data_IF_977387561232
#
_entry.id   IF_977387561232
#
_cell.length_a   1.000
_cell.length_b   1.000
_cell.length_c   1.000
_cell.angle_alpha   90.00
_cell.angle_beta   90.00
_cell.angle_gamma   90.00
#
_symmetry.space_group_name_H-M   'P 1'
#
loop_
_entity.id
_entity.type
_entity.pdbx_description
1 polymer ?
#
# COMPACT_ATOMS: atom_id res chain seq x y z
N UNK A 1 2.58 -27.00 -14.43
CA UNK A 1 1.39 -25.86 -15.02
C UNK A 1 0.46 -26.59 -15.43
N UNK A 2 -1.12 -26.02 -15.10
CA UNK A 2 -2.23 -26.37 -15.73
C UNK A 2 -2.27 -25.91 -17.24
N UNK A 3 -3.16 -26.95 -17.68
CA UNK A 3 -3.53 -26.36 -18.99
C UNK A 3 -5.02 -26.64 -19.19
N UNK A 4 -5.82 -25.72 -19.77
CA UNK A 4 -7.35 -25.99 -19.85
C UNK A 4 -7.27 -25.92 -21.10
N UNK A 5 -8.32 -27.38 -21.87
CA UNK A 5 -8.85 -27.99 -22.56
C UNK A 5 -9.81 -27.39 -23.24
N UNK A 6 -10.53 -26.64 -24.15
CA UNK A 6 -11.55 -26.51 -24.61
C UNK A 6 -11.97 -27.47 -25.99
N UNK A 7 -12.61 -28.59 -26.12
CA UNK A 7 -12.49 -29.35 -27.19
C UNK A 7 -13.81 -30.34 -27.65
N UNK A 8 -14.78 -30.01 -28.23
CA UNK A 8 -15.99 -30.88 -28.69
C UNK A 8 -15.69 -32.46 -28.66
N UNK A 9 -14.31 -32.49 -30.01
CA UNK A 9 -14.11 -33.53 -30.65
C UNK A 9 -13.35 -34.38 -29.92
N UNK A 10 -13.47 -36.10 -29.56
CA UNK A 10 -13.22 -36.47 -28.46
C UNK A 10 -11.69 -36.75 -28.74
N UNK A 11 -11.39 -37.12 -30.24
CA UNK A 11 -10.17 -37.53 -30.78
C UNK A 11 -9.41 -36.17 -30.47
N UNK A 12 -9.68 -35.12 -31.11
CA UNK A 12 -8.76 -33.81 -31.42
C UNK A 12 -8.22 -33.52 -29.60
N UNK A 13 -9.28 -33.63 -28.99
CA UNK A 13 -9.27 -33.73 -27.40
C UNK A 13 -8.29 -34.41 -26.63
N UNK A 14 -8.06 -35.62 -26.92
CA UNK A 14 -7.25 -36.86 -26.74
C UNK A 14 -5.64 -36.22 -27.33
N UNK A 15 -6.00 -36.09 -28.46
CA UNK A 15 -4.50 -35.30 -29.06
C UNK A 15 -3.51 -34.48 -28.58
N UNK A 16 -4.39 -33.26 -28.08
CA UNK A 16 -4.01 -32.10 -27.15
C UNK A 16 -3.41 -32.78 -26.21
N UNK A 17 -4.42 -33.31 -25.25
CA UNK A 17 -3.90 -34.21 -24.08
C UNK A 17 -2.69 -34.73 -23.83
N UNK A 18 -2.31 -35.81 -25.12
CA UNK A 18 -0.89 -36.22 -24.95
C UNK A 18 0.02 -35.65 -24.81
N UNK A 19 -0.59 -34.55 -26.41
CA UNK A 19 0.78 -33.49 -26.54
C UNK A 19 1.04 -33.13 -25.02
N UNK A 20 0.37 -32.34 -24.52
CA UNK A 20 0.59 -31.56 -23.20
C UNK A 20 1.54 -32.58 -22.00
N UNK A 21 0.53 -33.87 -21.56
CA UNK A 21 1.16 -34.70 -21.03
C UNK A 21 2.66 -35.28 -21.58
N UNK A 22 3.25 -35.32 -23.07
CA UNK A 22 4.38 -35.45 -23.32
C UNK A 22 5.30 -34.65 -23.10
N UNK A 23 4.79 -33.20 -23.01
CA UNK A 23 5.76 -32.32 -22.74
C UNK A 23 5.87 -31.53 -21.48
N UNK A 24 4.93 -32.49 -20.00
CA UNK A 24 5.61 -32.23 -18.89
C UNK A 24 4.33 -31.23 -18.27
N UNK A 25 3.27 -30.68 -19.05
CA UNK A 25 2.11 -30.27 -18.66
C UNK A 25 0.51 -31.11 -18.19
N UNK A 26 0.22 -30.36 -17.12
CA UNK A 26 -1.12 -31.24 -16.37
C UNK A 26 -2.29 -30.67 -17.18
N UNK A 27 -3.06 -31.34 -18.19
CA UNK A 27 -4.41 -30.96 -18.73
C UNK A 27 -5.53 -31.05 -17.79
N UNK A 28 -6.46 -29.90 -18.03
CA UNK A 28 -8.00 -30.02 -17.64
C UNK A 28 -8.51 -30.39 -18.65
N UNK A 29 -9.68 -30.57 -19.13
CA UNK A 29 -10.56 -31.35 -20.04
C UNK A 29 -11.43 -30.37 -19.92
N UNK A 30 -11.88 -29.91 -20.98
CA UNK A 30 -13.57 -29.66 -21.28
C UNK A 30 -14.04 -30.02 -22.73
N UNK A 31 -15.71 -30.18 -22.69
CA UNK A 31 -16.02 -30.94 -23.46
C UNK A 31 -16.75 -29.95 -24.44
N UNK A 32 -17.04 -28.55 -23.72
CA UNK A 32 -18.10 -27.54 -24.44
C UNK A 32 -17.73 -26.23 -23.64
N UNK A 33 -17.85 -25.06 -23.87
CA UNK A 33 -17.62 -23.84 -23.26
C UNK A 33 -18.14 -23.64 -22.32
N UNK A 34 -19.49 -24.14 -22.06
CA UNK A 34 -19.77 -23.74 -20.74
C UNK A 34 -19.41 -24.69 -19.14
N UNK A 35 -18.53 -25.72 -19.98
CA UNK A 35 -17.69 -26.74 -18.62
C UNK A 35 -16.18 -25.85 -19.01
N UNK A 36 -15.89 -25.36 -20.07
CA UNK A 36 -14.52 -24.91 -20.25
C UNK A 36 -14.45 -23.48 -19.21
N UNK A 37 -15.66 -22.54 -18.68
CA UNK A 37 -15.54 -21.40 -17.87
C UNK A 37 -15.86 -22.06 -16.41
N UNK A 38 -16.56 -22.58 -15.89
CA UNK A 38 -16.63 -23.51 -14.75
C UNK A 38 -15.26 -24.03 -14.45
N UNK A 39 -14.47 -25.00 -14.99
CA UNK A 39 -13.23 -24.93 -14.91
C UNK A 39 -11.92 -24.44 -15.14
N UNK A 40 -12.35 -23.10 -15.63
CA UNK A 40 -11.43 -22.19 -16.09
C UNK A 40 -11.72 -21.73 -14.24
N UNK A 41 -12.67 -21.18 -13.52
CA UNK A 41 -13.00 -20.32 -12.48
C UNK A 41 -12.25 -21.55 -11.13
N UNK A 42 -12.64 -22.64 -11.48
CA UNK A 42 -11.78 -23.75 -10.46
C UNK A 42 -11.17 -24.15 -10.67
N UNK A 43 -10.10 -24.52 -11.47
CA UNK A 43 -9.12 -25.10 -11.59
C UNK A 43 -7.90 -23.80 -11.56
N UNK A 44 -7.91 -22.28 -12.21
CA UNK A 44 -7.64 -21.08 -12.42
C UNK A 44 -6.13 -21.95 -13.20
N UNK A 45 -6.46 -22.27 -14.35
CA UNK A 45 -5.36 -22.79 -15.45
C UNK A 45 -4.31 -21.57 -15.99
N UNK A 46 -2.83 -22.30 -15.69
CA UNK A 46 -1.54 -21.16 -16.49
C UNK A 46 -1.95 -21.00 -18.10
N UNK A 47 -2.76 -21.89 -18.71
CA UNK A 47 -3.13 -21.25 -19.99
C UNK A 47 -4.41 -22.39 -20.66
N UNK A 48 -5.04 -21.04 -21.63
CA UNK A 48 -6.51 -21.66 -21.95
C UNK A 48 -6.42 -22.21 -23.43
N UNK A 49 -6.95 -23.87 -23.81
CA UNK A 49 -6.63 -23.86 -25.27
C UNK A 49 -7.77 -23.82 -25.51
N UNK A 50 -8.78 -23.64 -26.79
CA UNK A 50 -10.41 -23.05 -26.64
C UNK A 50 -10.14 -23.68 -28.58
N UNK A 51 -11.00 -24.19 -28.58
CA UNK A 51 -11.37 -24.57 -29.95
C UNK A 51 -12.48 -23.71 -30.60
N UNK A 52 -12.63 -23.07 -31.52
CA UNK A 52 -13.36 -21.83 -32.10
C UNK A 52 -14.72 -22.13 -32.27
N UNK A 53 -14.97 -23.88 -32.53
CA UNK A 53 -15.96 -24.18 -33.34
C UNK A 53 -16.35 -25.58 -32.12
N UNK A 54 -17.12 -25.23 -31.26
CA UNK A 54 -18.03 -25.54 -30.09
C UNK A 54 -19.57 -25.58 -30.07
N UNK A 55 -20.41 -26.61 -30.11
CA UNK A 55 -21.82 -26.83 -29.87
C UNK A 55 -21.89 -25.84 -28.37
N UNK A 56 -23.26 -24.64 -28.71
CA UNK A 56 -23.99 -23.79 -27.72
C UNK A 56 -23.36 -22.93 -27.27
N UNK A 57 -21.63 -22.72 -26.99
CA UNK A 57 -21.40 -21.90 -26.73
C UNK A 57 -19.74 -21.59 -27.20
N UNK A 58 -19.38 -20.79 -28.39
CA UNK A 58 -18.39 -20.48 -29.29
C UNK A 58 -16.67 -20.60 -28.52
N UNK A 59 -15.96 -21.13 -28.65
CA UNK A 59 -14.24 -20.16 -28.16
C UNK A 59 -14.08 -19.37 -28.05
N UNK A 60 -14.83 -18.30 -29.10
CA UNK A 60 -14.73 -16.71 -28.82
C UNK A 60 -15.88 -16.12 -27.88
N UNK A 61 -16.64 -16.73 -27.44
CA UNK A 61 -17.81 -16.28 -26.52
C UNK A 61 -16.79 -16.30 -25.06
N UNK A 62 -16.57 -17.92 -25.24
CA UNK A 62 -15.45 -18.22 -23.81
C UNK A 62 -14.40 -17.17 -23.44
N UNK A 63 -13.98 -17.16 -24.67
CA UNK A 63 -12.77 -16.08 -24.49
C UNK A 63 -12.95 -14.81 -24.01
N UNK A 64 -14.17 -13.97 -24.64
CA UNK A 64 -14.41 -12.69 -24.37
C UNK A 64 -15.36 -12.86 -22.82
N UNK A 65 -15.66 -13.84 -22.28
CA UNK A 65 -16.39 -14.01 -20.77
C UNK A 65 -14.68 -13.99 -20.07
N UNK A 66 -13.92 -15.06 -20.62
CA UNK A 66 -12.72 -14.80 -19.35
C UNK A 66 -11.98 -13.24 -19.49
N UNK A 67 -11.98 -12.98 -21.03
CA UNK A 67 -11.26 -11.48 -20.92
C UNK A 67 -12.13 -10.36 -19.72
N UNK A 68 -13.10 -10.65 -19.95
CA UNK A 68 -14.08 -9.30 -19.35
C UNK A 68 -13.89 -9.36 -17.56
N UNK A 69 -13.19 -10.77 -17.10
CA UNK A 69 -13.33 -11.68 -15.47
C UNK A 69 -12.09 -11.03 -15.00
N UNK A 70 -12.02 -9.76 -13.91
CA UNK A 70 -11.25 -9.47 -13.31
C UNK A 70 -10.03 -10.91 -12.90
N UNK A 71 -10.21 -12.25 -12.49
CA UNK A 71 -9.53 -12.90 -11.72
C UNK A 71 -8.85 -14.02 -13.20
N UNK A 72 -9.45 -14.01 -14.12
CA UNK A 72 -9.43 -15.07 -15.23
C UNK A 72 -8.74 -14.12 -16.27
N UNK A 73 -8.75 -12.75 -16.58
CA UNK A 73 -8.49 -11.62 -18.28
C UNK A 73 -6.68 -11.79 -18.19
N UNK A 74 -5.82 -12.15 -17.10
CA UNK A 74 -4.46 -12.29 -17.08
C UNK A 74 -4.25 -13.78 -17.58
N UNK A 75 -4.79 -14.87 -17.80
CA UNK A 75 -4.93 -16.25 -18.19
C UNK A 75 -4.65 -16.57 -19.99
N UNK A 76 -3.41 -17.04 -20.12
CA UNK A 76 -3.31 -16.25 -21.66
C UNK A 76 -4.25 -17.52 -22.41
N UNK A 77 -5.14 -17.45 -23.26
CA UNK A 77 -5.81 -17.85 -24.40
C UNK A 77 -5.48 -18.19 -25.49
N UNK A 78 -5.10 -19.63 -26.07
CA UNK A 78 -4.93 -20.05 -27.33
C UNK A 78 -6.22 -20.30 -28.11
N UNK A 79 -6.38 -19.68 -29.06
CA UNK A 79 -7.43 -20.62 -29.92
C UNK A 79 -6.96 -21.52 -30.91
N UNK A 80 -7.70 -22.69 -31.16
CA UNK A 80 -7.64 -23.92 -32.01
C UNK A 80 -8.42 -23.15 -33.24
N UNK A 81 -7.99 -22.74 -34.80
CA UNK A 81 -8.92 -22.22 -35.85
C UNK A 81 -8.69 -23.26 -36.75
N UNK A 82 -10.01 -23.46 -37.35
CA UNK A 82 -9.93 -23.87 -39.04
C UNK A 82 -9.12 -23.35 -39.92
N UNK A 83 -8.39 -23.76 -41.18
CA UNK A 83 -7.30 -22.90 -41.78
C UNK A 83 -7.69 -21.92 -42.80
N UNK A 84 -9.52 -22.16 -43.02
CA UNK A 84 -10.44 -21.13 -43.81
C UNK A 84 -10.84 -20.05 -43.35
N UNK A 85 -10.49 -19.40 -41.98
CA UNK A 85 -10.93 -18.43 -41.08
C UNK A 85 -10.15 -17.27 -40.86
N UNK A 86 -9.90 -17.14 -42.16
CA UNK A 86 -9.20 -15.59 -42.09
C UNK A 86 -10.07 -14.71 -41.39
N UNK A 87 -10.99 -14.05 -40.85
CA UNK A 87 -12.30 -13.34 -40.90
C UNK A 87 -12.23 -13.55 -38.96
N UNK A 88 -12.59 -14.66 -38.99
CA UNK A 88 -12.35 -15.42 -37.31
C UNK A 88 -10.92 -14.64 -36.76
N UNK A 89 -10.01 -14.80 -37.36
CA UNK A 89 -8.76 -14.47 -36.69
C UNK A 89 -8.88 -13.45 -36.02
N UNK A 90 -9.26 -12.16 -37.29
CA UNK A 90 -9.17 -11.02 -37.39
C UNK A 90 -10.30 -10.28 -36.22
N UNK A 91 -11.88 -10.94 -35.82
CA UNK A 91 -12.46 -10.91 -34.87
C UNK A 91 -12.12 -11.13 -33.28
N UNK A 92 -11.50 -12.34 -33.76
CA UNK A 92 -10.48 -13.22 -32.39
C UNK A 92 -9.34 -12.47 -31.37
N UNK A 93 -8.46 -11.56 -32.23
CA UNK A 93 -7.67 -10.80 -31.79
C UNK A 93 -8.19 -9.33 -31.20
N UNK A 94 -9.57 -8.84 -32.01
CA UNK A 94 -10.33 -7.70 -30.94
C UNK A 94 -10.99 -8.35 -29.92
N UNK A 95 -11.24 -9.63 -29.59
CA UNK A 95 -11.59 -10.11 -28.57
C UNK A 95 -10.90 -10.96 -27.06
N UNK A 96 -9.35 -10.41 -27.28
CA UNK A 96 -8.13 -10.81 -26.88
C UNK A 96 -7.39 -12.27 -26.77
N UNK A 97 -7.27 -13.05 -27.38
CA UNK A 97 -6.91 -13.53 -27.69
C UNK A 97 -5.50 -13.35 -28.11
N UNK A 98 -4.73 -14.19 -26.80
CA UNK A 98 -3.35 -13.96 -27.11
C UNK A 98 -2.54 -14.99 -28.00
N UNK A 99 -3.11 -15.91 -29.08
CA UNK A 99 -2.61 -16.74 -29.98
C UNK A 99 -3.65 -17.72 -30.57
N UNK A 100 -3.20 -17.66 -32.05
CA UNK A 100 -3.88 -19.03 -33.06
C UNK A 100 -3.53 -20.06 -33.35
N UNK A 101 -3.57 -21.05 -33.35
CA UNK A 101 -3.19 -22.09 -34.10
C UNK A 101 -4.42 -22.64 -34.80
N UNK A 102 -4.30 -22.99 -36.48
CA UNK A 102 -4.56 -23.48 -37.30
C UNK A 102 -5.07 -25.19 -37.36
N UNK A 103 -6.29 -26.08 -37.21
CA UNK A 103 -6.00 -27.10 -37.67
C UNK A 103 -5.77 -27.14 -39.26
N UNK A 104 -5.71 -28.47 -39.71
CA UNK A 104 -4.89 -29.43 -38.33
C UNK A 104 -3.31 -28.50 -38.23
N UNK A 105 -2.48 -28.98 -37.46
CA UNK A 105 -1.51 -28.43 -36.59
C UNK A 105 -0.52 -29.79 -36.58
N UNK A 106 0.59 -29.48 -36.56
CA UNK A 106 1.37 -30.52 -35.81
C UNK A 106 2.03 -30.28 -34.34
N UNK A 107 1.83 -31.62 -33.73
CA UNK A 107 2.41 -31.90 -32.77
C UNK A 107 3.68 -30.82 -31.88
N UNK A 108 4.46 -30.76 -32.45
CA UNK A 108 5.74 -30.14 -32.29
C UNK A 108 5.10 -28.54 -32.67
N UNK A 109 4.53 -27.95 -33.09
CA UNK A 109 3.77 -26.59 -33.61
C UNK A 109 3.09 -26.15 -31.78
N UNK A 110 1.84 -26.84 -32.09
CA UNK A 110 1.60 -27.28 -30.84
C UNK A 110 2.12 -26.58 -29.62
N UNK A 111 3.04 -27.81 -29.09
CA UNK A 111 3.99 -27.26 -28.03
C UNK A 111 4.79 -26.28 -28.17
N UNK A 112 5.74 -25.64 -28.94
CA UNK A 112 6.48 -24.86 -29.17
C UNK A 112 5.28 -23.22 -28.84
N UNK A 113 4.47 -23.67 -29.40
CA UNK A 113 3.58 -22.18 -28.99
C UNK A 113 3.36 -22.14 -27.49
N UNK A 114 2.57 -23.32 -26.85
CA UNK A 114 2.18 -23.74 -25.37
C UNK A 114 3.58 -22.98 -25.08
N UNK A 115 4.66 -23.85 -24.89
CA UNK A 115 5.94 -23.09 -24.36
C UNK A 115 6.01 -21.96 -24.66
N UNK A 116 5.64 -21.23 -25.43
CA UNK A 116 6.35 -19.48 -25.32
C UNK A 116 5.24 -19.29 -24.63
N UNK A 117 4.43 -19.18 -24.68
CA UNK A 117 3.30 -18.48 -23.86
C UNK A 117 3.45 -18.93 -22.29
N UNK A 118 3.25 -19.77 -22.14
CA UNK A 118 3.40 -20.23 -21.02
C UNK A 118 5.24 -19.54 -20.21
N UNK A 119 6.14 -19.66 -20.97
CA UNK A 119 7.12 -18.63 -20.28
C UNK A 119 7.25 -17.45 -20.42
N UNK A 120 6.41 -16.72 -21.40
CA UNK A 120 5.74 -15.16 -21.35
C UNK A 120 4.90 -14.84 -20.25
N UNK A 121 3.96 -15.52 -20.07
CA UNK A 121 3.41 -15.89 -18.43
C UNK A 121 4.05 -15.94 -17.05
N UNK A 122 4.72 -16.41 -17.33
CA UNK A 122 5.90 -17.04 -16.02
C UNK A 122 6.58 -15.62 -15.81
N UNK A 123 7.30 -15.28 -16.94
CA UNK A 123 8.22 -13.75 -17.01
C UNK A 123 7.29 -12.71 -16.84
N UNK A 124 5.86 -12.39 -16.64
CA UNK A 124 5.28 -11.80 -16.78
C UNK A 124 4.85 -11.26 -14.85
N UNK A 125 4.76 -12.69 -14.47
CA UNK A 125 4.13 -13.34 -13.15
C UNK A 125 5.18 -13.11 -12.01
N UNK A 126 6.40 -13.46 -12.83
CA UNK A 126 7.43 -13.42 -11.93
C UNK A 126 8.04 -11.69 -11.69
N UNK A 127 7.86 -10.93 -12.66
CA UNK A 127 8.29 -9.54 -12.88
C UNK A 127 6.80 -8.56 -11.48
N UNK A 128 5.60 -8.91 -11.59
CA UNK A 128 4.94 -8.39 -11.25
C UNK A 128 5.07 -9.08 -9.62
N UNK A 129 5.43 -10.10 -9.28
CA UNK A 129 5.96 -10.50 -7.90
C UNK A 129 6.61 -9.87 -7.04
N UNK A 130 7.64 -9.89 -8.24
CA UNK A 130 8.96 -8.96 -7.75
C UNK A 130 8.82 -7.51 -7.68
N UNK A 131 8.09 -6.81 -8.41
CA UNK A 131 7.69 -5.66 -8.32
C UNK A 131 6.45 -5.12 -7.05
N UNK A 132 5.89 -6.19 -6.36
CA UNK A 132 5.02 -6.24 -5.87
C UNK A 132 5.93 -6.85 -3.92
N UNK A 133 6.94 -7.61 -3.96
CA UNK A 133 8.06 -7.41 -2.73
C UNK A 133 9.00 -6.58 -3.07
N UNK A 134 9.06 -5.76 -4.19
CA UNK A 134 9.87 -4.49 -3.40
C UNK A 134 8.94 -3.54 -3.40
N UNK A 135 7.86 -3.47 -3.40
CA UNK A 135 7.00 -1.81 -3.12
C UNK A 135 6.65 -2.13 -1.53
N UNK A 136 5.83 -3.56 -1.17
CA UNK A 136 5.98 -3.84 0.19
C UNK A 136 6.83 -3.76 1.33
N UNK A 137 8.29 -4.23 0.21
CA UNK A 137 9.65 -3.78 1.08
C UNK A 137 10.01 -2.34 0.83
N UNK A 138 9.75 -1.65 0.33
CA UNK A 138 9.88 -0.31 0.50
C UNK A 138 9.10 0.36 1.71
N UNK A 139 7.74 -0.05 1.24
CA UNK A 139 6.91 0.23 1.95
C UNK A 139 6.94 0.51 4.38
N UNK A 140 7.57 -0.59 4.10
CA UNK A 140 8.47 -0.70 5.32
C UNK A 140 9.61 0.66 6.09
N UNK A 141 9.88 1.53 5.14
CA UNK A 141 10.83 2.28 5.68
C UNK A 141 10.45 3.47 5.43
N UNK A 142 9.69 3.98 4.00
CA UNK A 142 8.68 5.15 3.49
C UNK A 142 7.23 4.72 3.92
N UNK A 143 6.81 5.68 4.04
CA UNK A 143 5.47 6.17 4.33
C UNK A 143 4.41 5.52 3.40
N UNK A 144 3.37 5.16 3.17
CA UNK A 144 2.72 4.56 1.78
C UNK A 144 2.11 5.41 1.00
N UNK A 145 1.94 6.77 1.68
CA UNK A 145 1.54 7.92 1.08
C UNK A 145 2.64 8.81 -0.02
N UNK A 146 3.65 8.88 0.61
CA UNK A 146 4.90 9.19 -0.22
C UNK A 146 5.63 7.88 -1.24
N UNK A 147 6.03 6.49 -0.36
CA UNK A 147 6.06 5.47 -1.89
C UNK A 147 4.89 5.62 -2.96
N UNK A 148 3.85 5.99 -3.17
CA UNK A 148 2.58 6.23 -3.95
C UNK A 148 3.21 6.92 -4.91
N UNK A 149 3.53 8.26 -4.30
CA UNK A 149 4.02 9.44 -4.92
C UNK A 149 5.28 9.77 -5.36
N UNK A 150 6.17 8.89 -4.89
CA UNK A 150 7.33 8.46 -5.56
C UNK A 150 7.05 7.56 -7.15
N UNK A 151 6.29 6.63 -7.11
CA UNK A 151 5.69 5.73 -7.64
C UNK A 151 4.78 6.41 -9.14
N UNK A 152 4.05 7.46 -8.79
CA UNK A 152 3.38 8.28 -10.02
C UNK A 152 4.46 8.65 -10.92
N UNK A 153 5.24 9.47 -10.17
CA UNK A 153 6.57 10.15 -11.05
C UNK A 153 7.49 9.95 -10.47
N UNK A 154 8.19 9.72 -10.58
CA UNK A 154 9.88 9.00 -10.66
C UNK A 154 10.89 10.13 -10.59
N UNK A 155 10.31 11.07 -11.76
CA UNK A 155 11.08 12.83 -11.42
C UNK A 155 11.05 13.81 -10.15
N UNK A 156 10.05 12.86 -9.42
CA UNK A 156 10.06 13.35 -7.92
C UNK A 156 11.14 13.24 -7.06
N UNK A 157 12.09 11.87 -7.76
CA UNK A 157 12.64 11.54 -6.85
C UNK A 157 14.27 12.12 -6.87
N UNK A 158 13.93 13.53 -6.73
CA UNK A 158 15.42 14.53 -6.91
C UNK A 158 15.42 15.40 -5.36
N UNK A 159 16.46 15.88 -5.22
CA UNK A 159 16.94 16.44 -4.09
C UNK A 159 16.29 18.31 -4.32
N UNK A 160 15.47 18.45 -3.39
CA UNK A 160 14.75 19.51 -2.80
C UNK A 160 13.48 19.42 -2.78
N UNK A 161 12.42 20.43 -2.55
CA UNK A 161 11.19 20.85 -1.80
C UNK A 161 10.50 22.11 -2.41
N UNK A 162 9.47 21.92 -1.63
CA UNK A 162 8.64 23.57 -1.90
C UNK A 162 7.52 23.68 -0.34
N UNK A 163 8.09 25.06 -0.84
CA UNK A 163 7.12 26.03 0.27
C UNK A 163 5.82 25.72 0.20
N UNK A 164 5.28 24.59 1.48
CA UNK A 164 4.08 24.42 1.84
C UNK A 164 3.55 24.50 2.96
N UNK A 165 2.10 24.83 3.31
CA UNK A 165 1.72 24.88 5.06
C UNK A 165 1.22 23.68 5.05
N UNK A 166 1.74 23.03 6.24
CA UNK A 166 1.85 21.46 6.95
C UNK A 166 1.28 21.51 8.43
N UNK A 167 0.94 20.84 9.02
CA UNK A 167 0.99 20.88 9.99
C UNK A 167 1.80 19.36 10.90
N UNK A 168 2.63 19.36 11.56
CA UNK A 168 3.71 18.48 12.19
C UNK A 168 3.00 18.69 13.71
N UNK A 169 3.04 16.99 14.30
CA UNK A 169 2.78 16.28 15.31
C UNK A 169 4.17 15.72 15.63
N UNK A 170 4.62 16.35 16.95
CA UNK A 170 5.36 15.18 17.85
C UNK A 170 4.82 14.46 18.62
N UNK A 171 5.02 13.26 19.06
CA UNK A 171 4.63 12.52 19.96
C UNK A 171 5.85 11.97 21.10
N UNK A 172 5.99 11.77 22.29
CA UNK A 172 7.08 11.21 22.67
C UNK A 172 6.47 10.70 23.62
N UNK A 173 7.63 9.77 24.95
CA UNK A 173 7.18 8.79 25.97
C UNK A 173 8.17 9.68 26.94
N UNK A 174 6.85 9.70 28.47
CA UNK A 174 7.11 10.64 29.51
C UNK A 174 7.97 9.57 30.12
N UNK A 175 9.41 10.42 30.37
CA UNK A 175 10.41 9.41 31.10
C UNK A 175 10.60 7.83 30.36
N UNK A 176 10.80 7.59 29.66
CA UNK A 176 11.39 6.34 28.87
C UNK A 176 12.92 6.30 29.14
N UNK A 177 13.44 7.01 28.69
CA UNK A 177 14.71 7.66 28.72
C UNK A 177 15.32 7.03 30.55
N UNK A 178 14.66 7.36 31.83
CA UNK A 178 14.73 6.83 33.19
C UNK A 178 14.33 5.29 32.65
N UNK A 179 13.59 4.76 32.34
CA UNK A 179 12.98 3.42 32.33
C UNK A 179 13.91 2.62 31.29
N UNK A 180 14.48 3.09 30.27
CA UNK A 180 15.65 2.68 29.36
C UNK A 180 16.80 1.98 29.72
N UNK A 181 17.26 3.02 30.87
CA UNK A 181 18.70 2.65 32.32
C UNK A 181 18.34 1.58 32.73
N UNK A 182 16.92 0.85 33.22
CA UNK A 182 16.73 -0.20 33.72
C UNK A 182 16.05 -1.33 33.55
N UNK A 183 16.26 -1.54 32.26
CA UNK A 183 15.12 -2.81 31.58
C UNK A 183 16.28 -3.19 31.01
N UNK A 184 16.22 -4.24 30.12
CA UNK A 184 16.47 -5.42 29.18
C UNK A 184 16.47 -4.87 28.02
N UNK A 185 17.18 -4.70 27.53
CA UNK A 185 17.09 -4.39 25.56
C UNK A 185 16.08 -4.62 24.68
N UNK A 186 16.57 -6.04 24.87
CA UNK A 186 15.30 -6.71 24.50
C UNK A 186 14.07 -6.39 24.09
N UNK A 187 13.51 -6.45 26.00
CA UNK A 187 12.25 -6.43 26.33
C UNK A 187 11.82 -4.61 26.14
N UNK A 188 12.90 -3.91 26.33
CA UNK A 188 12.81 -2.15 25.84
C UNK A 188 12.53 -1.83 24.61
N UNK A 189 12.85 -2.79 23.32
CA UNK A 189 12.46 -2.67 21.88
C UNK A 189 11.14 -3.21 22.04
N UNK A 190 11.05 -4.43 22.37
CA UNK A 190 9.87 -5.02 22.33
C UNK A 190 8.41 -4.31 22.71
N UNK A 191 8.69 -3.33 23.52
CA UNK A 191 7.58 -2.36 24.23
C UNK A 191 7.56 -1.02 23.33
N UNK A 192 8.78 -0.85 22.60
CA UNK A 192 8.75 0.36 22.35
C UNK A 192 8.39 0.39 20.28
N UNK A 193 9.05 -1.35 19.93
CA UNK A 193 8.21 -1.27 18.90
C UNK A 193 6.20 -1.56 18.80
N UNK A 194 5.91 -2.13 19.65
CA UNK A 194 4.60 -2.33 20.05
C UNK A 194 3.95 -0.72 19.95
N UNK A 195 4.31 0.21 21.28
CA UNK A 195 4.10 1.09 21.22
C UNK A 195 3.82 2.23 19.72
N UNK A 196 5.05 2.22 18.93
CA UNK A 196 5.29 2.48 17.41
C UNK A 196 4.38 2.46 16.44
N UNK A 197 3.89 0.81 16.61
CA UNK A 197 2.85 0.27 15.54
C UNK A 197 1.55 0.51 16.12
N UNK A 198 1.46 0.97 17.36
CA UNK A 198 -0.39 1.68 17.91
C UNK A 198 -0.07 2.66 17.23
N UNK A 199 0.81 3.61 17.17
CA UNK A 199 0.66 5.28 17.33
C UNK A 199 0.75 5.20 15.55
N UNK A 200 1.33 4.46 14.80
CA UNK A 200 2.02 4.56 13.17
C UNK A 200 0.33 4.33 12.82
N UNK A 201 -0.11 3.13 13.66
CA UNK A 201 -2.03 3.00 12.97
C UNK A 201 -2.51 4.11 12.74
N UNK A 202 -3.02 4.42 14.33
CA UNK A 202 -3.43 5.83 14.35
C UNK A 202 -3.51 7.27 13.35
N UNK A 203 -2.07 7.11 13.20
CA UNK A 203 -1.55 8.34 12.44
C UNK A 203 -1.74 7.77 10.57
N UNK A 204 -2.00 7.36 10.44
CA UNK A 204 -2.24 6.44 9.05
C UNK A 204 -4.09 6.60 8.83
N UNK A 205 -4.43 5.93 9.72
CA UNK A 205 -5.85 6.00 9.74
C UNK A 205 -6.23 7.44 9.98
N UNK A 206 -5.59 8.72 10.54
CA UNK A 206 -6.41 9.70 10.25
C UNK A 206 -5.59 10.90 9.19
N UNK A 207 -4.92 9.56 7.96
CA UNK A 207 -4.20 10.22 6.86
C UNK A 207 -2.86 10.88 7.04
N UNK A 208 -2.39 11.07 8.14
CA UNK A 208 -1.14 11.52 8.80
C UNK A 208 0.35 10.79 8.32
N UNK A 209 1.09 11.00 7.29
CA UNK A 209 2.36 10.58 7.09
C UNK A 209 3.20 10.44 7.74
N UNK A 210 3.65 9.27 8.47
CA UNK A 210 4.70 9.06 9.68
C UNK A 210 6.47 9.85 8.49
N UNK A 211 6.74 11.09 9.19
CA UNK A 211 8.10 11.45 8.77
C UNK A 211 9.67 10.34 9.30
N UNK A 212 9.48 10.25 10.58
CA UNK A 212 10.39 10.09 11.32
C UNK A 212 10.41 8.92 12.95
N UNK A 213 11.47 8.02 13.17
CA UNK A 213 11.34 8.11 14.80
C UNK A 213 12.25 8.72 14.77
N UNK A 214 12.34 9.67 16.30
CA UNK A 214 13.54 10.25 17.00
C UNK A 214 13.82 9.26 18.06
N UNK A 215 14.67 8.30 18.94
CA UNK A 215 14.29 7.18 19.72
C UNK A 215 12.63 6.89 20.34
N UNK A 216 12.77 7.23 20.91
CA UNK A 216 11.20 6.75 21.80
C UNK A 216 9.92 7.87 20.81
N UNK A 217 10.38 9.06 20.25
CA UNK A 217 9.67 10.02 20.06
C UNK A 217 8.94 9.59 18.46
N UNK A 218 7.69 10.40 18.08
CA UNK A 218 7.39 10.07 16.63
C UNK A 218 6.89 11.44 16.20
N UNK A 219 7.59 11.81 14.74
CA UNK A 219 7.58 13.07 14.01
C UNK A 219 6.24 12.61 12.88
N UNK A 220 5.14 13.26 12.70
CA UNK A 220 4.23 13.00 11.57
C UNK A 220 3.98 14.43 11.37
N UNK A 221 3.46 13.95 9.75
CA UNK A 221 3.02 15.52 9.12
C UNK A 221 1.65 15.21 8.30
N UNK A 222 1.17 16.28 8.41
CA UNK A 222 -0.01 16.30 7.60
C UNK A 222 -0.36 17.05 6.87
N UNK A 223 -1.11 17.20 5.25
CA UNK A 223 -0.97 18.09 4.19
C UNK A 223 0.29 18.15 3.42
N UNK A 224 0.56 16.99 3.92
CA UNK A 224 1.62 15.86 2.79
C UNK A 224 1.56 14.47 2.86
N UNK A 225 2.23 14.03 1.60
CA UNK A 225 2.23 14.65 0.39
C UNK A 225 0.85 15.21 -0.69
N UNK A 226 -0.01 14.39 0.62
CA UNK A 226 -1.41 14.45 0.19
C UNK A 226 -1.88 15.89 0.80
N UNK A 227 -2.67 16.68 -0.43
CA UNK A 227 -3.71 18.14 -0.14
C UNK A 227 -4.49 17.70 0.69
N UNK A 228 -4.52 18.47 1.88
CA UNK A 228 -5.79 18.19 3.32
C UNK A 228 -6.41 19.36 3.76
N UNK A 229 -7.27 19.66 3.93
CA UNK A 229 -8.09 20.72 4.08
C UNK A 229 -8.08 20.81 5.77
N UNK A 230 -8.25 20.17 6.17
CA UNK A 230 -8.33 19.89 7.80
C UNK A 230 -7.05 18.99 8.53
N UNK A 231 -6.19 20.03 8.27
CA UNK A 231 -4.70 18.99 8.10
C UNK A 231 -4.91 19.23 9.55
N UNK A 232 -5.06 20.14 10.47
CA UNK A 232 -4.68 20.50 11.52
C UNK A 232 -5.45 20.02 12.83
N UNK A 233 -6.88 19.53 12.23
CA UNK A 233 -7.91 18.93 13.12
C UNK A 233 -7.24 17.53 12.93
N UNK A 234 -7.26 16.51 11.73
CA UNK A 234 -6.74 15.38 11.80
C UNK A 234 -5.41 15.33 12.86
N UNK A 235 -4.36 16.06 12.99
CA UNK A 235 -3.15 15.99 13.86
C UNK A 235 -3.54 16.15 15.07
N UNK A 236 -4.64 16.63 15.69
CA UNK A 236 -5.14 16.94 16.70
C UNK A 236 -5.96 15.35 17.27
N UNK A 237 -7.10 14.92 15.86
CA UNK A 237 -7.83 14.27 16.31
C UNK A 237 -7.10 12.60 16.04
N UNK A 238 -5.70 12.82 15.75
CA UNK A 238 -4.46 12.02 16.07
C UNK A 238 -4.22 11.88 17.62
N UNK A 239 -3.64 12.66 18.24
CA UNK A 239 -3.14 12.97 19.35
C UNK A 239 -4.09 12.42 20.29
N UNK A 240 -5.78 12.96 20.40
CA UNK A 240 -6.63 12.55 20.95
C UNK A 240 -7.25 11.26 20.90
N UNK A 241 -6.84 10.76 20.05
CA UNK A 241 -7.28 9.19 19.54
C UNK A 241 -6.49 8.21 20.05
N UNK A 242 -4.75 8.65 20.17
CA UNK A 242 -3.89 7.99 20.79
C UNK A 242 -3.79 8.10 22.45
N UNK A 243 -4.44 9.72 22.88
CA UNK A 243 -4.52 9.00 24.17
C UNK A 243 -5.49 7.85 24.83
N UNK A 244 -6.57 8.17 24.01
CA UNK A 244 -7.75 7.03 24.41
C UNK A 244 -7.56 5.71 24.21
N UNK A 245 -6.92 5.31 23.32
CA UNK A 245 -6.43 3.82 23.43
C UNK A 245 -5.14 3.45 24.11
N UNK A 246 -4.42 4.14 24.66
CA UNK A 246 -3.46 3.81 25.87
C UNK A 246 -4.06 3.25 26.75
N UNK A 247 -4.75 3.45 27.72
CA UNK A 247 -5.28 2.34 28.74
C UNK A 247 -5.74 1.27 28.35
N UNK A 248 -5.74 0.63 27.45
CA UNK A 248 -6.08 -0.56 27.01
C UNK A 248 -4.81 -1.14 26.25
N UNK A 249 -4.07 0.15 26.09
CA UNK A 249 -2.97 -0.44 25.27
C UNK A 249 -2.73 -1.11 26.57
N UNK A 250 -2.18 -0.25 27.46
CA UNK A 250 -1.02 -0.45 28.87
C UNK A 250 -1.74 -1.47 29.66
N UNK A 251 -3.01 -2.67 29.84
CA UNK A 251 -3.06 -3.43 30.20
C UNK A 251 -2.52 -4.56 30.39
N UNK A 252 -1.57 -4.52 28.82
CA UNK A 252 -0.43 -5.78 28.66
C UNK A 252 0.46 -5.57 29.51
N UNK A 253 0.89 -4.58 29.86
CA UNK A 253 2.53 -4.11 30.33
C UNK A 253 2.21 -3.89 32.39
N UNK A 254 3.02 -4.54 32.41
CA UNK A 254 3.24 -4.12 33.80
C UNK A 254 3.06 -2.12 34.23
N UNK A 255 2.86 -2.17 35.28
CA UNK A 255 2.95 -0.72 35.29
C UNK A 255 4.08 0.36 35.39
N UNK A 256 5.09 -0.13 35.95
CA UNK A 256 6.87 0.60 35.23
C UNK A 256 6.55 1.17 34.04
N UNK A 257 6.27 0.26 32.88
CA UNK A 257 5.94 0.65 31.53
C UNK A 257 4.61 1.03 31.17
N UNK A 258 4.14 1.82 31.79
CA UNK A 258 3.00 2.53 31.40
C UNK A 258 2.95 3.76 30.84
N UNK A 259 3.56 4.51 30.54
CA UNK A 259 4.56 5.90 29.93
C UNK A 259 3.08 6.58 29.66
N UNK A 260 3.07 7.90 29.92
CA UNK A 260 2.29 8.98 29.19
C UNK A 260 2.88 9.50 28.21
N UNK A 261 1.87 9.75 27.08
CA UNK A 261 2.28 10.30 25.61
C UNK A 261 2.38 11.73 25.59
N UNK A 262 2.96 12.80 25.44
CA UNK A 262 3.44 13.71 25.40
C UNK A 262 3.20 14.87 23.98
N UNK A 263 2.84 15.41 23.65
CA UNK A 263 2.42 16.04 22.02
C UNK A 263 2.60 17.29 22.22
N UNK A 264 3.41 17.66 20.84
CA UNK A 264 3.38 18.98 19.90
C UNK A 264 3.17 19.09 19.14
N UNK A 265 1.89 20.03 18.71
CA UNK A 265 1.77 20.01 17.76
C UNK A 265 1.27 21.58 16.83
N UNK A 266 1.89 22.03 15.91
CA UNK A 266 1.95 23.14 15.19
C UNK A 266 1.53 23.18 13.70
N UNK A 267 0.79 24.37 13.43
CA UNK A 267 1.00 24.57 11.60
C UNK A 267 1.77 25.64 11.04
N UNK A 268 2.07 25.78 10.32
CA UNK A 268 3.06 26.77 9.50
C UNK A 268 3.41 26.10 8.05
N UNK A 269 3.76 27.01 7.84
CA UNK A 269 4.89 26.41 6.30
C UNK A 269 6.19 26.23 6.71
N UNK A 270 6.36 25.29 5.96
CA UNK A 270 7.40 24.74 6.12
C UNK A 270 7.95 24.16 4.50
N UNK A 271 9.39 24.22 4.10
CA UNK A 271 10.07 23.46 2.92
C UNK A 271 9.71 21.90 3.05
N UNK A 272 9.37 21.45 2.71
CA UNK A 272 8.46 19.99 2.46
C UNK A 272 8.91 18.99 0.91
N UNK A 273 9.74 18.36 0.93
CA UNK A 273 10.62 17.50 0.07
C UNK A 273 11.32 16.55 0.58
N UNK A 274 12.50 15.99 -0.67
CA UNK A 274 13.70 15.06 -0.56
C UNK A 274 14.75 16.08 -0.12
N UNK A 275 15.29 15.61 1.34
CA UNK A 275 16.57 16.45 1.74
C UNK A 275 17.89 14.95 1.77
N UNK A 276 18.61 15.66 1.83
CA UNK A 276 20.12 14.60 2.19
C UNK A 276 20.85 14.60 0.95
N UNK A 277 21.50 13.42 0.53
CA UNK A 277 22.04 13.33 -0.90
C UNK A 277 22.10 12.80 -1.44
N UNK A 278 21.84 12.48 -3.02
CA UNK A 278 21.82 11.87 -4.14
C UNK A 278 21.76 10.28 -3.93
N UNK A 279 22.34 9.81 -3.01
CA UNK A 279 22.52 8.07 -2.72
C UNK A 279 21.44 7.92 -1.60
N UNK A 280 21.34 9.09 -0.99
CA UNK A 280 20.80 8.59 0.80
C UNK A 280 19.59 9.86 0.65
N UNK A 281 18.24 9.67 0.74
CA UNK A 281 17.15 10.54 0.81
C UNK A 281 16.23 10.66 1.48
N UNK A 282 15.35 11.05 2.55
CA UNK A 282 14.53 11.62 3.55
C UNK A 282 13.54 12.62 2.71
N UNK A 283 12.42 11.51 2.50
CA UNK A 283 11.01 12.87 2.10
C UNK A 283 10.47 13.56 3.47
N UNK A 284 10.89 14.75 4.15
CA UNK A 284 10.63 15.40 5.05
C UNK A 284 10.22 16.98 4.86
N UNK A 285 9.85 17.76 6.45
CA UNK A 285 9.29 18.83 6.13
C UNK A 285 10.84 19.49 7.04
N UNK A 286 11.19 20.75 6.58
CA UNK A 286 12.06 21.24 7.31
C UNK A 286 11.85 22.81 6.99
N UNK A 287 11.66 23.18 8.36
CA UNK A 287 11.53 24.94 8.97
C UNK A 287 11.30 25.34 10.44
N UNK A 288 11.05 26.31 10.69
CA UNK A 288 11.05 26.72 12.09
C UNK A 288 9.59 25.92 12.15
N UNK A 289 8.32 25.60 11.55
CA UNK A 289 7.27 24.85 12.36
C UNK A 289 7.35 23.55 12.80
N UNK A 290 8.99 23.11 12.13
CA UNK A 290 9.01 21.81 12.50
C UNK A 290 9.90 21.98 14.33
N UNK A 291 10.31 23.04 14.31
CA UNK A 291 11.01 23.53 15.08
C UNK A 291 10.16 23.78 16.59
N UNK A 292 9.35 24.04 16.55
CA UNK A 292 7.81 24.89 16.98
C UNK A 292 7.21 23.61 17.26
N UNK A 293 6.81 22.70 16.79
CA UNK A 293 6.22 21.59 16.79
C UNK A 293 6.91 20.48 18.12
N UNK A 294 8.35 20.71 18.02
CA UNK A 294 9.34 19.93 18.88
C UNK A 294 9.30 20.44 19.90
N UNK A 295 9.36 21.45 20.01
CA UNK A 295 9.77 22.34 21.66
C UNK A 295 8.25 22.36 22.34
N UNK A 296 7.39 22.57 21.51
CA UNK A 296 5.90 21.98 22.24
C UNK A 296 5.82 20.98 22.71
N UNK A 297 6.06 19.71 21.92
CA UNK A 297 6.45 18.54 22.67
C UNK A 297 6.79 18.67 23.48
N UNK A 298 8.19 19.11 24.02
CA UNK A 298 9.44 19.24 24.98
C UNK A 298 8.94 19.79 26.29
N UNK A 299 7.71 20.65 26.02
CA UNK A 299 7.24 21.10 27.16
C UNK A 299 5.77 20.60 27.22
N UNK A 300 5.40 19.81 27.27
CA UNK A 300 4.26 18.71 27.64
C UNK A 300 4.90 18.40 28.47
N UNK A 301 3.95 17.84 29.36
CA UNK A 301 4.08 17.01 30.47
C UNK A 301 2.58 16.25 31.07
N UNK A 302 2.99 14.58 31.55
CA UNK A 302 1.66 14.45 31.69
C UNK A 302 0.71 14.13 31.01
N UNK A 303 1.12 13.97 29.60
CA UNK A 303 0.19 13.61 28.63
C UNK A 303 -0.68 14.20 28.17
N UNK A 304 0.08 15.69 28.29
CA UNK A 304 -0.74 16.86 27.32
C UNK A 304 -0.41 16.95 25.87
N UNK A 305 -1.54 17.38 25.60
CA UNK A 305 -1.29 17.82 23.53
C UNK A 305 -1.26 19.31 23.76
N UNK A 306 -0.19 19.75 23.21
CA UNK A 306 -0.27 21.18 23.51
C UNK A 306 -0.26 21.76 22.11
N UNK A 307 -0.93 22.92 21.83
CA UNK A 307 -1.39 23.20 20.30
C UNK A 307 -0.60 24.73 19.76
N UNK A 308 -0.25 25.06 19.20
CA UNK A 308 0.34 26.50 18.53
C UNK A 308 -1.62 27.76 18.67
N UNK A 309 -0.96 28.87 18.38
CA UNK A 309 -1.76 29.26 18.11
C UNK A 309 -2.55 29.23 16.72
N UNK A 310 -1.33 29.14 16.06
CA UNK A 310 -1.97 28.85 14.52
C UNK A 310 -2.31 26.80 14.47
N UNK A 311 -2.62 26.14 15.25
CA UNK A 311 -2.76 25.06 14.65
C UNK A 311 -4.06 25.42 15.57
N UNK A 312 -4.73 26.32 16.96
CA UNK A 312 -6.32 26.29 17.30
C UNK A 312 -6.61 26.83 16.60
N UNK A 313 -6.41 27.89 15.99
CA UNK A 313 -7.41 28.78 14.98
C UNK A 313 -8.00 28.09 13.58
N UNK A 314 -7.41 27.21 13.01
CA UNK A 314 -7.76 26.18 12.32
C UNK A 314 -8.91 24.74 12.90
N UNK A 315 -8.69 24.82 14.02
CA UNK A 315 -9.78 23.66 14.55
C UNK A 315 -11.22 24.00 14.43
N UNK A 316 -11.31 25.53 14.34
CA UNK A 316 -12.73 25.83 14.37
C UNK A 316 -13.67 25.73 15.23
N UNK A 317 -13.10 25.64 16.72
CA UNK A 317 -14.25 25.02 17.63
C UNK A 317 -14.31 23.73 17.59
N UNK A 318 -14.13 23.14 16.54
CA UNK A 318 -14.33 21.01 17.01
C UNK A 318 -13.58 20.74 17.83
N UNK A 319 -12.46 20.61 18.60
CA UNK A 319 -12.04 20.59 19.69
C UNK A 319 -12.11 21.22 20.88
N UNK A 320 -12.51 20.74 21.70
CA UNK A 320 -12.43 21.78 23.36
C UNK A 320 -10.98 21.89 23.82
N UNK A 321 -10.52 23.24 24.55
CA UNK A 321 -9.35 23.76 24.10
C UNK A 321 -9.45 24.59 25.50
N UNK A 322 -8.31 24.22 26.38
CA UNK A 322 -7.74 25.18 27.37
C UNK A 322 -6.51 26.37 27.13
N UNK A 323 -6.80 27.89 27.21
CA UNK A 323 -5.55 28.72 27.03
C UNK A 323 -4.59 28.28 27.96
N UNK A 324 -3.18 27.82 27.96
CA UNK A 324 -2.10 27.70 28.55
C UNK A 324 -1.56 29.00 28.97
N UNK A 325 -1.59 29.87 27.91
CA UNK A 325 -0.86 31.64 27.70
C UNK A 325 0.23 31.34 27.16
N UNK A 326 0.73 32.59 27.11
CA UNK A 326 2.26 32.75 26.28
C UNK A 326 2.95 32.09 26.62
N UNK A 327 4.04 31.14 26.26
CA UNK A 327 4.88 30.61 26.77
C UNK A 327 6.43 30.86 25.56
N UNK A 328 7.33 31.28 26.84
CA UNK A 328 8.69 31.42 25.87
C UNK A 328 9.23 29.89 25.69
N UNK A 329 9.92 29.91 24.29
CA UNK A 329 9.90 28.69 23.47
C UNK A 329 11.63 28.97 23.04
N UNK A 330 12.37 28.01 23.59
CA UNK A 330 13.88 27.69 23.37
C UNK A 330 13.98 28.62 21.93
N UNK A 331 14.81 29.57 22.15
CA UNK A 331 15.12 29.85 20.51
C UNK A 331 14.29 30.91 19.96
N UNK A 332 13.23 31.62 20.21
CA UNK A 332 12.44 32.48 19.90
C UNK A 332 12.73 33.57 21.21
N UNK A 333 12.67 34.86 20.41
CA UNK A 333 12.61 36.43 21.21
C UNK A 333 11.10 36.31 21.64
N UNK A 334 10.26 35.76 20.49
CA UNK A 334 8.66 36.22 21.07
C UNK A 334 8.27 34.87 21.88
N UNK A 335 7.10 34.95 22.74
CA UNK A 335 6.53 34.24 23.39
C UNK A 335 5.13 34.30 22.62
N UNK A 336 5.39 32.33 22.26
CA UNK A 336 4.13 31.78 21.86
C UNK A 336 2.67 31.50 22.23
N UNK A 337 1.53 31.23 21.94
CA UNK A 337 0.20 31.40 22.80
C UNK A 337 0.12 30.10 22.64
N UNK A 338 0.06 29.06 23.56
CA UNK A 338 0.05 28.19 23.61
C UNK A 338 -1.42 27.28 24.54
N UNK A 339 -2.05 26.51 23.61
CA UNK A 339 -3.48 26.05 24.23
C UNK A 339 -2.97 24.32 24.49
N UNK A 340 -3.91 24.20 25.12
CA UNK A 340 -4.28 22.49 25.28
C UNK A 340 -5.73 21.80 24.85
N UNK A 341 -5.02 20.26 24.05
CA UNK A 341 -6.49 19.98 23.42
C UNK A 341 -6.66 18.73 24.59
N UNK A 342 -8.14 18.85 24.97
CA UNK A 342 -8.77 18.58 25.92
C UNK A 342 -9.73 16.93 25.48
N UNK A 343 -9.93 15.86 25.93
CA UNK A 343 -10.76 14.52 25.49
C UNK A 343 -12.22 15.01 25.96
N UNK A 344 -12.83 14.87 24.99
CA UNK A 344 -14.34 14.76 25.16
C UNK A 344 -14.96 14.24 26.34
N UNK A 345 -15.51 15.08 27.40
CA UNK A 345 -15.48 14.05 29.16
C UNK A 345 -16.60 13.47 28.34
N UNK A 346 -16.96 12.00 27.97
CA UNK A 346 -17.68 11.48 27.87
C UNK A 346 -18.21 10.01 28.39
#
# INVERSE_FOLDING_TARGET
MKVLVAEDNPNSRQLVRDILESIGYEPVLAVDGPSALAKAQSSLPDLIILDVNMPGMSGFEVCAIIKADEKLAHIPVMMLTAQTDVESRVTGLGLGADDYLAKPFSPRELAARIDARLRTKQQTDDLRKTKEMVRQTFERFVSPSVVEKLLQDPSHVKLGGQLQEVTVLFSDLEGFTSISEHTEPEKLLGILNQYHALVVSIILEHGGTVDKFIGDAVMALYNTPLNQVDHALRAVRTALHIQRELPLFYERFEPQYRMKVNFGIHTGSAVVGNVGTQQIMEYTAVGDTVNLAARLQDQSRGGQILLSDATYQQLSGQIQTTAIGRQTVKGREEAVMVYEALQDST
#
